data_IF_709020082019
#
_entry.id   IF_709020082019
#
_cell.length_a   1.000
_cell.length_b   1.000
_cell.length_c   1.000
_cell.angle_alpha   90.00
_cell.angle_beta   90.00
_cell.angle_gamma   90.00
#
_symmetry.space_group_name_H-M   'P 1'
#
loop_
_entity.id
_entity.type
_entity.pdbx_description
1 polymer ?
#
# COMPACT_ATOMS: atom_id res chain seq x y z
N UNK A 1 3.10 -49.95 45.25
CA UNK A 1 3.32 -48.25 44.33
C UNK A 1 3.08 -48.32 42.55
N UNK A 2 2.09 -48.02 42.44
CA UNK A 2 1.24 -47.94 41.26
C UNK A 2 2.16 -46.52 40.56
N UNK A 3 2.63 -46.69 39.42
CA UNK A 3 3.50 -45.51 38.65
C UNK A 3 2.35 -44.29 38.16
N UNK A 4 2.94 -42.96 38.22
CA UNK A 4 1.61 -42.36 37.84
C UNK A 4 1.84 -41.63 36.10
N UNK A 5 2.42 -42.62 35.40
CA UNK A 5 2.35 -42.76 34.24
C UNK A 5 0.98 -42.71 33.91
N UNK A 6 0.36 -44.06 34.45
CA UNK A 6 -1.34 -44.19 33.99
C UNK A 6 -2.37 -43.36 34.48
N UNK A 7 -1.89 -42.33 34.77
CA UNK A 7 -2.98 -40.98 35.01
C UNK A 7 -3.00 -40.10 33.67
N UNK A 8 -1.83 -40.12 33.09
CA UNK A 8 -1.65 -38.95 32.02
C UNK A 8 -2.15 -39.23 30.93
N UNK A 9 -2.46 -40.77 30.38
CA UNK A 9 -3.17 -41.39 29.00
C UNK A 9 -4.52 -41.24 28.91
N UNK A 10 -5.41 -41.28 29.83
CA UNK A 10 -6.38 -41.12 29.72
C UNK A 10 -7.28 -39.72 29.66
N UNK A 11 -6.55 -38.45 29.89
CA UNK A 11 -7.12 -36.83 29.37
C UNK A 11 -7.36 -36.45 28.05
N UNK A 12 -6.43 -37.29 27.22
CA UNK A 12 -6.84 -36.95 25.65
C UNK A 12 -7.68 -37.20 24.95
N UNK A 13 -8.72 -38.09 25.28
CA UNK A 13 -9.74 -38.12 24.66
C UNK A 13 -10.74 -37.91 24.57
N UNK A 14 -10.94 -36.16 25.02
CA UNK A 14 -11.85 -35.72 25.25
C UNK A 14 -11.93 -34.16 24.38
N UNK A 15 -10.58 -33.83 23.49
CA UNK A 15 -10.81 -32.81 22.57
C UNK A 15 -12.20 -32.93 21.86
N UNK A 16 -13.27 -32.68 21.92
CA UNK A 16 -14.26 -32.39 20.99
C UNK A 16 -13.95 -31.42 19.97
N UNK A 17 -13.86 -32.05 18.59
CA UNK A 17 -13.35 -31.34 17.87
C UNK A 17 -14.42 -29.91 17.47
N UNK A 18 -13.69 -28.96 17.46
CA UNK A 18 -14.63 -27.65 17.17
C UNK A 18 -14.72 -27.73 15.29
N UNK A 19 -16.13 -28.23 15.35
CA UNK A 19 -16.50 -27.96 13.85
C UNK A 19 -16.50 -26.75 13.70
N UNK A 20 -15.63 -25.86 12.99
CA UNK A 20 -15.40 -24.66 11.84
C UNK A 20 -16.52 -24.57 11.51
N UNK A 21 -17.64 -23.69 11.69
CA UNK A 21 -19.08 -23.25 11.46
C UNK A 21 -19.03 -22.64 10.07
N UNK A 22 -19.44 -23.24 8.65
CA UNK A 22 -19.56 -22.23 7.79
C UNK A 22 -21.01 -22.12 7.31
N UNK A 23 -21.08 -21.11 6.39
CA UNK A 23 -22.43 -20.72 6.39
C UNK A 23 -23.44 -22.08 6.01
N UNK A 24 -23.07 -22.82 5.13
CA UNK A 24 -23.97 -24.01 4.74
C UNK A 24 -24.53 -24.70 5.66
N UNK A 25 -23.51 -24.79 7.21
CA UNK A 25 -24.00 -25.61 8.12
C UNK A 25 -24.66 -24.95 9.16
N UNK A 26 -25.33 -23.84 8.45
CA UNK A 26 -26.29 -22.62 9.21
C UNK A 26 -27.57 -22.79 8.49
N UNK A 27 -28.81 -23.47 9.27
CA UNK A 27 -29.82 -23.16 8.91
C UNK A 27 -30.86 -22.04 9.53
N UNK A 28 -30.45 -20.64 8.59
CA UNK A 28 -31.17 -19.19 8.80
C UNK A 28 -32.51 -19.18 8.12
N UNK A 29 -33.34 -19.03 8.23
CA UNK A 29 -34.70 -18.43 7.93
C UNK A 29 -35.17 -17.06 7.84
N UNK A 30 -35.66 -16.60 6.94
CA UNK A 30 -36.24 -15.19 7.02
C UNK A 30 -36.97 -14.84 7.41
N UNK A 31 -38.17 -13.55 7.85
CA UNK A 31 -39.16 -13.71 8.78
C UNK A 31 -40.38 -14.07 8.07
N UNK A 32 -40.72 -15.14 7.30
CA UNK A 32 -41.55 -15.86 6.82
C UNK A 32 -41.00 -17.14 6.48
N UNK A 33 -40.23 -17.57 7.73
CA UNK A 33 -39.66 -18.75 8.05
C UNK A 33 -39.09 -19.83 6.94
N UNK A 34 -38.80 -18.84 5.71
CA UNK A 34 -37.91 -19.76 4.55
C UNK A 34 -36.69 -19.48 5.05
N UNK A 35 -35.85 -20.93 4.28
CA UNK A 35 -34.66 -20.80 4.18
C UNK A 35 -33.67 -20.37 3.40
N UNK A 36 -32.75 -19.19 3.52
CA UNK A 36 -31.99 -18.13 2.43
C UNK A 36 -31.44 -19.28 1.50
N UNK A 37 -31.68 -18.65 0.30
CA UNK A 37 -31.24 -20.08 -1.02
C UNK A 37 -30.13 -19.81 -1.08
N UNK A 38 -29.29 -18.18 -0.92
CA UNK A 38 -27.84 -18.25 -1.25
C UNK A 38 -27.51 -18.18 0.24
N UNK A 39 -25.76 -18.31 0.19
CA UNK A 39 -24.95 -18.45 1.36
C UNK A 39 -23.81 -18.10 1.08
N UNK A 40 -22.77 -17.66 1.70
CA UNK A 40 -21.54 -17.25 1.57
C UNK A 40 -20.58 -17.14 3.14
N UNK A 41 -19.34 -17.78 3.01
CA UNK A 41 -18.57 -17.32 4.14
C UNK A 41 -17.32 -16.16 3.05
N UNK A 42 -18.16 -14.89 4.28
CA UNK A 42 -17.39 -13.77 3.75
C UNK A 42 -15.70 -13.68 4.48
N UNK A 43 -14.84 -13.04 3.50
CA UNK A 43 -13.36 -13.56 3.03
C UNK A 43 -12.39 -12.86 4.42
N UNK A 44 -12.71 -12.47 5.29
CA UNK A 44 -12.38 -11.68 6.72
C UNK A 44 -13.85 -11.40 7.30
N UNK A 45 -13.27 -11.00 8.45
CA UNK A 45 -13.35 -10.86 10.05
C UNK A 45 -14.75 -12.18 10.67
N UNK A 46 -14.59 -13.74 10.16
CA UNK A 46 -15.30 -14.61 10.86
C UNK A 46 -16.46 -14.33 10.65
N UNK A 47 -17.17 -13.80 9.54
CA UNK A 47 -17.98 -13.69 8.80
C UNK A 47 -18.81 -14.10 7.69
N UNK A 48 -20.23 -14.71 8.25
CA UNK A 48 -21.17 -15.22 7.02
C UNK A 48 -22.47 -14.20 6.23
N UNK A 49 -22.73 -14.35 4.85
CA UNK A 49 -24.38 -13.50 4.58
C UNK A 49 -24.65 -15.20 3.85
N UNK A 50 -25.92 -14.94 4.50
CA UNK A 50 -27.26 -15.43 3.77
C UNK A 50 -28.37 -14.91 3.18
N UNK A 51 -28.58 -14.60 1.68
CA UNK A 51 -29.51 -14.00 1.02
C UNK A 51 -30.50 -15.01 -0.01
N UNK A 52 -31.30 -14.28 -0.20
CA UNK A 52 -32.67 -14.63 -1.00
C UNK A 52 -33.06 -13.32 -1.77
N UNK A 53 -32.56 -13.41 -3.26
CA UNK A 53 -33.59 -12.26 -4.34
C UNK A 53 -34.81 -12.62 -4.64
N UNK A 54 -35.67 -11.37 -4.83
CA UNK A 54 -36.78 -11.51 -5.10
C UNK A 54 -36.77 -10.90 -6.31
N UNK A 55 -37.15 -11.37 -7.41
CA UNK A 55 -36.69 -10.05 -8.40
C UNK A 55 -38.31 -9.39 -9.03
N UNK A 56 -39.19 -10.39 -8.39
CA UNK A 56 -40.64 -9.56 -8.46
C UNK A 56 -41.29 -8.28 -7.69
N UNK A 57 -40.41 -8.22 -6.53
CA UNK A 57 -40.56 -7.10 -5.70
C UNK A 57 -39.37 -6.16 -5.64
N UNK A 58 -38.60 -6.68 -6.27
CA UNK A 58 -37.21 -5.96 -6.41
C UNK A 58 -36.17 -6.25 -5.06
N UNK A 59 -36.64 -7.31 -3.99
CA UNK A 59 -36.15 -7.33 -2.94
C UNK A 59 -34.97 -7.91 -2.61
N UNK A 60 -33.95 -8.00 -1.44
CA UNK A 60 -33.16 -8.67 -0.93
C UNK A 60 -33.60 -9.47 0.43
N UNK A 61 -33.27 -9.82 0.82
CA UNK A 61 -33.58 -10.66 2.10
C UNK A 61 -32.40 -11.28 2.35
N UNK A 62 -31.56 -10.54 3.74
CA UNK A 62 -30.04 -10.91 4.13
C UNK A 62 -30.18 -11.61 5.39
N UNK A 63 -29.28 -12.21 6.03
CA UNK A 63 -28.74 -12.80 6.98
C UNK A 63 -27.65 -12.59 7.34
N UNK A 64 -27.07 -11.45 7.46
CA UNK A 64 -25.75 -11.20 8.12
C UNK A 64 -25.36 -11.53 9.89
N UNK A 65 -23.97 -12.67 9.67
CA UNK A 65 -24.17 -13.08 11.44
C UNK A 65 -22.02 -12.76 11.29
N UNK A 66 -21.81 -12.27 12.42
CA UNK A 66 -20.47 -12.26 12.53
C UNK A 66 -20.31 -12.05 14.26
N UNK A 67 -19.12 -12.45 15.15
CA UNK A 67 -18.80 -11.97 16.50
C UNK A 67 -17.90 -10.78 16.90
N UNK A 68 -18.58 -9.78 17.46
CA UNK A 68 -18.05 -8.57 18.06
C UNK A 68 -17.07 -8.75 18.55
N UNK A 69 -16.14 -7.92 18.10
CA UNK A 69 -14.53 -7.93 18.71
C UNK A 69 -14.37 -8.20 20.13
N UNK A 70 -15.44 -7.78 20.99
CA UNK A 70 -15.43 -7.22 22.35
C UNK A 70 -17.52 -7.70 23.10
N UNK A 71 -17.59 -7.63 24.27
CA UNK A 71 -19.00 -8.44 24.41
C UNK A 71 -20.00 -7.23 24.38
N UNK A 72 -18.98 -5.58 24.75
CA UNK A 72 -20.15 -4.57 23.63
C UNK A 72 -20.14 -3.77 22.52
N UNK A 73 -19.24 -4.40 21.91
CA UNK A 73 -19.15 -4.41 20.58
C UNK A 73 -20.56 -4.55 19.55
N UNK A 74 -20.22 -4.08 18.08
CA UNK A 74 -21.31 -4.44 17.39
C UNK A 74 -21.02 -5.02 16.06
N UNK A 75 -21.78 -5.37 14.79
CA UNK A 75 -22.02 -6.02 13.70
C UNK A 75 -21.97 -4.97 13.01
N UNK A 76 -22.14 -5.00 11.51
CA UNK A 76 -22.90 -4.24 10.45
C UNK A 76 -22.78 -4.91 9.17
N UNK A 77 -24.02 -4.59 7.98
CA UNK A 77 -23.58 -4.93 6.89
C UNK A 77 -24.73 -4.02 6.31
N UNK A 78 -24.09 -4.09 4.82
CA UNK A 78 -24.93 -2.89 4.37
C UNK A 78 -24.65 -2.66 3.27
N UNK A 79 -25.06 -1.85 1.88
CA UNK A 79 -24.88 -1.76 0.67
C UNK A 79 -24.06 0.04 0.14
N UNK A 80 -23.05 -0.63 -0.61
CA UNK A 80 -23.28 1.15 -0.77
C UNK A 80 -23.31 1.59 -2.94
N UNK A 81 -25.09 2.07 -2.48
CA UNK A 81 -25.26 2.23 -3.84
C UNK A 81 -24.71 3.39 -4.84
N UNK A 82 -23.21 3.99 -4.59
CA UNK A 82 -22.67 4.66 -5.61
C UNK A 82 -21.16 4.18 -5.67
N UNK A 83 -20.68 3.71 -4.74
CA UNK A 83 -19.09 2.91 -4.89
C UNK A 83 -18.93 2.28 -4.15
N UNK A 84 -17.66 1.30 -3.65
CA UNK A 84 -17.31 0.12 -3.16
C UNK A 84 -16.79 0.38 -1.91
N UNK A 85 -16.70 1.29 -1.10
CA UNK A 85 -16.00 1.36 -0.11
C UNK A 85 -17.14 1.50 1.48
N UNK A 86 -16.48 1.84 2.14
CA UNK A 86 -17.44 2.24 3.26
C UNK A 86 -18.19 3.90 3.42
N UNK A 87 -17.25 4.92 2.35
CA UNK A 87 -18.02 6.19 2.05
C UNK A 87 -19.12 5.93 1.12
N UNK A 88 -20.20 6.62 1.51
CA UNK A 88 -21.06 6.61 0.81
C UNK A 88 -22.43 5.07 0.86
N UNK A 89 -21.54 4.37 2.14
CA UNK A 89 -22.64 3.37 2.10
C UNK A 89 -23.44 3.24 3.49
N UNK A 90 -24.49 2.64 3.13
CA UNK A 90 -25.59 2.74 3.84
C UNK A 90 -26.02 1.31 4.53
N UNK A 91 -25.91 1.56 5.95
CA UNK A 91 -25.54 -0.23 6.88
C UNK A 91 -26.88 -0.07 7.92
N UNK A 92 -26.95 -1.25 8.13
CA UNK A 92 -27.44 -1.72 9.10
C UNK A 92 -26.57 -2.14 10.22
N UNK A 93 -26.55 -1.67 11.46
CA UNK A 93 -25.63 -2.02 12.57
C UNK A 93 -26.57 -2.41 13.85
N UNK A 94 -26.04 -3.96 13.98
CA UNK A 94 -26.24 -4.30 15.40
C UNK A 94 -25.22 -4.88 16.65
N UNK A 95 -26.37 -3.94 17.57
CA UNK A 95 -25.22 -4.10 19.35
C UNK A 95 -26.68 -4.26 19.85
N UNK A 96 -26.03 -4.82 21.43
CA UNK A 96 -26.65 -5.08 22.63
C UNK A 96 -27.50 -3.65 23.35
N UNK A 97 -28.59 -3.64 23.62
CA UNK A 97 -29.11 -2.29 24.52
C UNK A 97 -30.12 -3.08 25.11
N UNK A 98 -30.06 -2.85 26.35
CA UNK A 98 -30.62 -2.94 27.31
C UNK A 98 -31.21 -4.53 27.30
N UNK A 99 -29.95 -5.85 27.23
CA UNK A 99 -30.45 -6.91 27.24
C UNK A 99 -31.02 -7.40 25.92
N UNK A 100 -31.66 -7.18 25.02
CA UNK A 100 -32.18 -7.38 23.54
C UNK A 100 -30.72 -6.73 22.62
N UNK A 101 -30.46 -7.12 21.40
CA UNK A 101 -30.23 -6.67 20.07
C UNK A 101 -30.90 -5.92 19.41
N UNK A 102 -30.34 -4.50 19.44
CA UNK A 102 -30.74 -3.52 18.95
C UNK A 102 -30.31 -3.37 17.27
N UNK A 103 -31.12 -2.98 16.25
CA UNK A 103 -30.65 -2.94 14.80
C UNK A 103 -30.67 -1.43 14.68
N UNK A 104 -29.97 -0.68 13.73
CA UNK A 104 -29.85 0.91 13.59
C UNK A 104 -29.54 0.89 12.16
N UNK A 105 -30.44 2.21 11.53
CA UNK A 105 -29.48 2.19 10.25
C UNK A 105 -29.07 3.50 9.96
N UNK A 106 -27.77 3.36 9.64
CA UNK A 106 -26.76 4.50 9.21
C UNK A 106 -26.65 4.91 7.74
N UNK A 107 -26.18 5.97 7.73
CA UNK A 107 -26.24 6.66 5.91
C UNK A 107 -24.53 7.16 6.28
N UNK A 108 -23.65 6.63 5.92
CA UNK A 108 -22.11 6.81 6.01
C UNK A 108 -21.88 7.59 5.06
N UNK A 109 -21.72 9.04 5.02
CA UNK A 109 -21.99 10.12 4.30
C UNK A 109 -20.19 10.11 4.19
N UNK A 110 -19.36 10.12 5.03
CA UNK A 110 -18.03 10.08 5.20
C UNK A 110 -17.52 9.07 5.86
N UNK A 111 -16.11 8.96 6.46
CA UNK A 111 -15.37 8.51 7.46
C UNK A 111 -15.26 9.21 8.57
N UNK A 112 -15.95 10.28 9.08
CA UNK A 112 -16.11 11.28 10.28
C UNK A 112 -17.24 11.29 10.60
N UNK A 113 -18.43 10.64 10.26
CA UNK A 113 -19.77 11.02 11.05
C UNK A 113 -20.58 9.75 11.13
N UNK A 114 -20.28 8.85 12.08
CA UNK A 114 -21.32 7.83 12.34
C UNK A 114 -22.68 8.35 12.73
N UNK A 115 -23.84 8.51 12.12
CA UNK A 115 -25.04 9.20 12.75
C UNK A 115 -26.09 8.32 12.58
N UNK A 116 -27.08 8.20 13.29
CA UNK A 116 -28.20 7.26 12.55
C UNK A 116 -28.77 8.20 11.13
N UNK A 117 -29.66 7.51 10.08
CA UNK A 117 -29.89 8.19 9.10
C UNK A 117 -31.25 7.28 8.60
N UNK A 118 -31.93 7.50 7.93
CA UNK A 118 -32.68 7.30 6.56
C UNK A 118 -31.69 6.94 5.49
N UNK A 119 -32.11 5.70 4.88
CA UNK A 119 -31.68 4.56 4.02
C UNK A 119 -32.08 5.60 2.36
N UNK A 120 -31.59 5.61 1.97
CA UNK A 120 -32.19 6.20 0.43
C UNK A 120 -33.13 5.00 -0.22
N UNK A 121 -33.21 3.12 0.16
CA UNK A 121 -33.99 2.14 -0.31
C UNK A 121 -34.66 2.37 1.38
N UNK A 122 -35.78 1.47 0.29
CA UNK A 122 -36.51 1.03 1.34
C UNK A 122 -36.24 -0.25 2.41
N UNK A 123 -36.23 -0.37 3.85
CA UNK A 123 -35.96 -1.58 4.16
C UNK A 123 -37.03 -1.67 5.54
N UNK A 124 -36.98 -3.28 5.40
CA UNK A 124 -38.05 -4.27 6.50
C UNK A 124 -38.12 -5.63 6.62
N UNK A 125 -39.13 -6.18 7.52
CA UNK A 125 -38.58 -7.28 8.34
C UNK A 125 -36.91 -7.31 9.11
N UNK A 126 -36.96 -6.17 9.66
CA UNK A 126 -35.42 -6.00 10.18
C UNK A 126 -35.41 -6.66 11.72
N UNK A 127 -34.56 -7.49 12.62
CA UNK A 127 -34.62 -7.91 13.59
C UNK A 127 -33.28 -8.01 13.43
N UNK A 128 -32.66 -8.40 14.86
CA UNK A 128 -31.23 -8.88 15.65
C UNK A 128 -31.47 -9.90 16.12
N UNK A 129 -30.43 -11.00 16.52
CA UNK A 129 -29.96 -11.86 17.46
C UNK A 129 -28.69 -11.91 17.77
N UNK A 130 -28.41 -12.63 19.03
CA UNK A 130 -27.46 -12.90 19.60
C UNK A 130 -27.45 -13.82 20.18
N UNK A 131 -26.61 -15.29 20.20
CA UNK A 131 -26.92 -16.47 20.27
C UNK A 131 -24.96 -16.78 20.39
N UNK A 132 -25.10 -17.15 21.83
CA UNK A 132 -23.56 -17.98 21.71
C UNK A 132 -22.01 -16.98 21.44
N UNK A 133 -22.30 -15.62 21.72
CA UNK A 133 -21.47 -14.59 21.82
C UNK A 133 -21.36 -14.50 19.76
N UNK A 134 -22.33 -14.82 19.19
CA UNK A 134 -22.21 -14.06 18.20
C UNK A 134 -23.68 -13.03 17.27
N UNK A 135 -23.34 -12.07 16.85
CA UNK A 135 -24.87 -11.55 16.76
C UNK A 135 -25.18 -11.53 15.48
N UNK A 136 -26.44 -11.33 14.70
CA UNK A 136 -27.01 -11.86 13.62
C UNK A 136 -27.93 -10.22 13.26
N UNK A 137 -27.88 -10.17 12.13
CA UNK A 137 -28.41 -8.65 11.29
C UNK A 137 -29.66 -9.73 10.31
N UNK A 138 -31.27 -9.48 10.54
CA UNK A 138 -31.86 -10.25 9.21
C UNK A 138 -32.43 -8.75 8.79
N UNK A 139 -32.40 -8.97 7.29
CA UNK A 139 -33.41 -7.53 6.70
C UNK A 139 -33.48 -7.65 5.50
N UNK A 140 -34.99 -7.26 5.09
CA UNK A 140 -34.53 -7.27 3.42
C UNK A 140 -34.85 -5.94 3.19
N UNK A 141 -34.02 -6.10 2.33
CA UNK A 141 -33.64 -4.53 1.28
C UNK A 141 -34.01 -4.06 -0.28
N UNK A 142 -35.21 -3.18 -0.29
CA UNK A 142 -35.40 -2.66 -1.74
C UNK A 142 -33.89 -2.64 -2.39
N UNK A 143 -33.78 -2.90 -3.52
CA UNK A 143 -32.74 -3.15 -4.62
C UNK A 143 -33.38 -2.76 -6.06
N UNK A 144 -32.40 -2.39 -7.37
CA UNK A 144 -32.96 -2.24 -8.41
C UNK A 144 -33.66 -3.33 -9.26
N UNK A 145 -34.54 -3.02 -9.92
CA UNK A 145 -35.41 -4.02 -10.57
C UNK A 145 -34.40 -4.76 -11.75
N UNK A 146 -33.75 -3.56 -11.96
CA UNK A 146 -32.90 -4.37 -13.06
C UNK A 146 -31.29 -4.73 -12.62
N UNK A 147 -31.60 -4.65 -11.51
CA UNK A 147 -30.00 -5.17 -10.50
C UNK A 147 -29.59 -6.30 -10.36
N UNK A 148 -28.80 -6.68 -11.16
CA UNK A 148 -28.55 -8.49 -10.56
C UNK A 148 -27.11 -8.41 -9.39
N UNK A 149 -26.97 -7.36 -8.51
CA UNK A 149 -25.63 -7.44 -7.85
C UNK A 149 -25.71 -6.16 -7.20
N UNK A 150 -25.30 -6.15 -5.85
CA UNK A 150 -24.82 -4.62 -5.29
C UNK A 150 -23.22 -4.67 -4.24
N UNK A 151 -22.95 -3.81 -4.87
CA UNK A 151 -21.75 -3.37 -3.60
C UNK A 151 -21.80 -3.19 -1.91
N UNK A 152 -21.56 -4.23 -1.00
CA UNK A 152 -21.89 -4.29 -0.33
C UNK A 152 -20.84 -4.40 0.80
N UNK A 153 -20.88 -3.66 1.96
CA UNK A 153 -19.63 -3.53 2.79
C UNK A 153 -20.02 -4.49 4.52
N UNK A 154 -19.21 -4.70 5.39
CA UNK A 154 -19.86 -5.28 6.13
C UNK A 154 -18.47 -5.13 7.48
N UNK A 155 -19.11 -4.73 8.66
CA UNK A 155 -17.57 -4.79 9.27
C UNK A 155 -18.47 -5.30 11.07
N UNK A 156 -17.34 -4.92 11.80
CA UNK A 156 -17.57 -5.35 13.58
C UNK A 156 -16.78 -4.55 14.38
N UNK A 157 -16.97 -3.95 15.40
CA UNK A 157 -16.58 -2.65 16.28
C UNK A 157 -16.37 -2.97 17.31
N UNK A 158 -15.51 -2.51 18.37
CA UNK A 158 -15.20 -2.64 19.67
C UNK A 158 -16.28 -2.21 20.55
N UNK A 159 -16.79 -1.44 20.54
CA UNK A 159 -18.31 -0.56 21.27
C UNK A 159 -18.62 0.23 20.76
N UNK A 160 -19.89 0.32 21.98
CA UNK A 160 -20.98 1.51 21.79
C UNK A 160 -20.93 2.44 22.87
N UNK A 161 -20.34 3.61 22.61
CA UNK A 161 -20.24 4.50 23.83
C UNK A 161 -20.65 6.09 23.68
N UNK A 162 -22.23 5.76 24.53
CA UNK A 162 -23.05 6.81 24.96
C UNK A 162 -24.20 6.90 23.25
N UNK A 163 -24.57 5.79 23.24
CA UNK A 163 -25.30 5.25 22.25
C UNK A 163 -24.83 5.26 20.74
N UNK A 164 -23.51 5.63 20.82
CA UNK A 164 -23.10 5.72 19.08
C UNK A 164 -22.01 4.41 18.92
N UNK A 165 -22.15 4.38 18.06
CA UNK A 165 -20.98 3.02 17.53
C UNK A 165 -19.50 3.68 17.80
N UNK A 166 -18.61 2.59 18.23
CA UNK A 166 -17.42 3.23 18.36
C UNK A 166 -16.91 3.01 17.02
N UNK A 167 -15.78 3.50 16.22
CA UNK A 167 -15.03 3.19 15.13
C UNK A 167 -14.19 1.60 15.19
N UNK A 168 -14.83 0.99 14.00
CA UNK A 168 -13.73 -0.12 13.32
C UNK A 168 -12.11 0.31 13.93
N UNK A 169 -11.64 -1.25 13.70
CA UNK A 169 -9.95 -1.13 13.52
C UNK A 169 -10.19 -0.91 12.31
N UNK A 170 -8.53 -0.74 11.96
CA UNK A 170 -8.33 -0.49 10.61
C UNK A 170 -6.55 -1.35 10.41
N UNK A 171 -7.01 -2.99 11.10
CA UNK A 171 -6.80 -3.47 10.36
C UNK A 171 -6.98 -4.05 9.24
N UNK A 172 -5.98 -5.26 8.13
CA UNK A 172 -6.03 -5.53 7.01
C UNK A 172 -7.69 -6.29 6.64
N UNK A 173 -8.39 -7.09 7.66
CA UNK A 173 -9.53 -7.53 7.72
C UNK A 173 -10.46 -6.47 7.60
N UNK A 174 -10.31 -5.69 8.42
CA UNK A 174 -11.58 -4.26 8.14
C UNK A 174 -11.02 -3.66 7.43
N UNK A 175 -10.06 -3.13 6.74
CA UNK A 175 -10.06 -2.78 5.56
C UNK A 175 -10.79 -3.58 4.20
N UNK A 176 -10.73 -4.81 4.08
CA UNK A 176 -10.94 -5.41 2.87
C UNK A 176 -12.57 -6.31 3.12
N UNK A 177 -13.16 -5.66 4.57
CA UNK A 177 -14.47 -6.08 4.51
C UNK A 177 -15.47 -5.49 3.15
N UNK A 178 -15.61 -5.99 2.40
CA UNK A 178 -16.16 -5.30 1.18
C UNK A 178 -16.35 -5.99 0.05
N UNK A 179 -17.28 -5.87 -0.76
CA UNK A 179 -17.82 -6.77 -2.17
C UNK A 179 -18.66 -6.22 -2.82
N UNK A 180 -18.52 -7.64 -4.00
CA UNK A 180 -20.24 -7.09 -4.84
C UNK A 180 -20.54 -8.69 -4.27
N UNK A 181 -21.94 -8.40 -3.91
CA UNK A 181 -23.27 -9.68 -3.95
C UNK A 181 -24.23 -9.49 -4.93
N UNK A 182 -23.80 -10.87 -5.94
CA UNK A 182 -24.50 -11.03 -7.00
C UNK A 182 -25.72 -12.05 -7.06
N UNK A 183 -26.96 -12.09 -6.68
CA UNK A 183 -28.15 -12.12 -6.15
C UNK A 183 -28.59 -13.60 -6.60
N UNK A 184 -27.99 -13.72 -7.97
CA UNK A 184 -28.34 -15.37 -7.93
C UNK A 184 -27.45 -16.16 -7.60
N UNK A 185 -26.52 -15.87 -6.57
CA UNK A 185 -25.77 -17.10 -5.69
C UNK A 185 -24.32 -17.63 -6.32
N UNK A 186 -24.18 -17.24 -7.77
CA UNK A 186 -23.20 -18.26 -8.58
C UNK A 186 -22.05 -17.96 -7.87
N UNK A 187 -21.75 -19.26 -7.45
CA UNK A 187 -20.11 -19.40 -6.84
C UNK A 187 -19.31 -18.55 -7.37
N UNK A 188 -18.98 -17.57 -6.14
CA UNK A 188 -18.41 -16.70 -6.48
C UNK A 188 -18.96 -14.91 -6.37
N UNK A 189 -19.16 -15.21 -4.83
CA UNK A 189 -18.56 -13.41 -4.46
C UNK A 189 -17.74 -13.02 -5.39
N UNK A 190 -17.98 -12.63 -6.74
CA UNK A 190 -16.60 -11.37 -7.28
C UNK A 190 -16.14 -10.55 -6.90
N UNK A 191 -15.44 -11.39 -5.84
CA UNK A 191 -14.28 -10.07 -5.28
C UNK A 191 -13.29 -10.27 -6.62
N UNK A 192 -13.57 -9.21 -7.39
CA UNK A 192 -12.42 -8.71 -8.02
C UNK A 192 -11.24 -8.91 -6.97
N UNK A 193 -10.53 -10.18 -7.56
CA UNK A 193 -9.62 -10.30 -6.89
C UNK A 193 -8.38 -9.44 -5.93
N UNK A 194 -8.12 -8.47 -6.78
CA UNK A 194 -7.92 -6.80 -6.18
C UNK A 194 -9.09 -5.50 -6.35
N UNK A 195 -9.44 -5.12 -5.68
CA UNK A 195 -10.35 -4.06 -5.91
C UNK A 195 -9.86 -2.78 -6.46
N UNK A 196 -10.34 -2.02 -7.28
CA UNK A 196 -10.17 -1.33 -8.40
C UNK A 196 -8.91 0.08 -7.94
N UNK A 197 -9.32 0.13 -6.30
CA UNK A 197 -8.53 0.76 -5.33
C UNK A 197 -7.13 0.36 -5.04
N UNK A 198 -7.11 -0.99 -4.36
CA UNK A 198 -5.80 -1.45 -4.50
C UNK A 198 -4.88 -1.72 -5.44
N UNK A 199 -5.75 -2.00 -6.95
CA UNK A 199 -5.09 -1.99 -7.94
C UNK A 199 -4.29 -0.66 -8.32
N UNK A 200 -4.97 0.09 -8.03
CA UNK A 200 -4.01 1.50 -8.24
C UNK A 200 -3.25 1.55 -7.30
N UNK A 201 -3.70 1.19 -6.00
CA UNK A 201 -2.08 1.38 -4.83
C UNK A 201 -0.94 0.31 -5.15
N UNK A 202 -1.35 -0.36 -6.17
CA UNK A 202 -0.32 -1.36 -6.16
C UNK A 202 0.50 -0.67 -7.44
N UNK A 203 -0.30 -0.19 -8.69
CA UNK A 203 0.45 0.54 -9.19
C UNK A 203 1.61 1.43 -9.07
N UNK A 204 0.79 2.31 -8.11
CA UNK A 204 1.82 3.46 -7.49
C UNK A 204 2.55 2.82 -7.28
N UNK A 205 3.01 1.86 -6.24
CA UNK A 205 3.77 1.27 -5.50
C UNK A 205 4.72 0.80 -6.42
N UNK A 206 4.52 0.26 -7.26
CA UNK A 206 5.62 -0.48 -8.36
C UNK A 206 6.29 0.20 -9.05
N UNK A 207 5.48 1.77 -9.63
CA UNK A 207 6.06 2.69 -10.49
C UNK A 207 6.77 3.37 -9.58
N UNK A 208 6.97 3.79 -8.36
CA UNK A 208 7.66 4.47 -7.36
C UNK A 208 8.53 3.81 -7.13
N UNK A 209 8.31 2.31 -6.39
CA UNK A 209 9.79 1.57 -6.38
C UNK A 209 10.48 1.19 -7.65
N UNK A 210 10.11 1.29 -8.74
CA UNK A 210 10.69 1.39 -9.91
C UNK A 210 12.28 2.58 -10.17
N UNK A 211 11.39 3.65 -10.36
CA UNK A 211 11.57 5.26 -10.65
C UNK A 211 12.53 5.76 -9.28
N UNK A 212 12.32 5.82 -7.93
CA UNK A 212 12.63 6.70 -7.11
C UNK A 212 13.66 5.42 -6.46
N UNK A 213 13.14 4.35 -6.26
CA UNK A 213 14.16 2.91 -6.10
C UNK A 213 14.91 2.30 -5.98
N UNK A 214 15.00 2.42 -7.99
CA UNK A 214 15.92 1.80 -8.45
C UNK A 214 16.75 2.50 -9.55
N UNK A 215 16.00 3.16 -10.31
CA UNK A 215 16.63 3.99 -11.36
C UNK A 215 17.49 5.11 -11.05
N UNK A 216 17.17 6.03 -10.20
CA UNK A 216 17.49 7.34 -9.92
C UNK A 216 18.62 6.75 -9.09
N UNK A 217 18.90 5.89 -7.78
CA UNK A 217 20.37 5.45 -7.45
C UNK A 217 21.37 4.96 -8.68
N UNK A 218 20.78 3.73 -9.11
CA UNK A 218 21.40 3.62 -10.38
C UNK A 218 22.19 4.32 -11.04
N UNK A 219 21.02 5.45 -11.67
CA UNK A 219 22.09 6.68 -12.43
C UNK A 219 22.99 7.13 -11.25
N UNK A 220 22.78 7.42 -10.58
CA UNK A 220 23.71 8.10 -9.46
C UNK A 220 24.99 7.50 -9.59
N UNK A 221 24.73 6.18 -9.37
CA UNK A 221 26.35 4.68 -8.95
C UNK A 221 26.78 5.11 -10.41
N UNK A 222 26.31 4.62 -11.44
CA UNK A 222 26.61 5.18 -12.87
C UNK A 222 27.37 6.18 -12.94
N UNK A 223 27.04 7.48 -12.63
CA UNK A 223 27.67 8.64 -12.84
C UNK A 223 28.78 8.66 -11.68
N UNK A 224 28.64 8.59 -10.73
CA UNK A 224 30.02 8.10 -9.93
C UNK A 224 30.90 7.86 -9.97
N UNK A 225 30.91 6.04 -10.39
CA UNK A 225 32.21 5.17 -10.68
C UNK A 225 32.40 5.52 -12.21
N UNK A 226 31.69 4.89 -12.81
CA UNK A 226 32.01 5.07 -14.30
C UNK A 226 32.92 6.27 -15.19
N UNK A 227 32.39 7.60 -14.42
CA UNK A 227 33.14 8.58 -14.94
C UNK A 227 34.81 8.87 -14.58
N UNK A 228 35.51 7.78 -13.61
CA UNK A 228 36.25 7.56 -13.37
C UNK A 228 37.63 6.81 -14.77
N UNK A 229 36.91 6.18 -15.00
CA UNK A 229 37.15 5.45 -16.21
C UNK A 229 37.58 6.19 -17.80
N UNK A 230 38.47 6.73 -18.17
CA UNK A 230 38.13 7.60 -19.34
C UNK A 230 37.61 6.84 -20.88
N UNK A 231 37.90 5.05 -21.12
CA UNK A 231 37.51 4.38 -21.87
C UNK A 231 35.78 4.67 -21.74
N UNK A 232 35.04 5.01 -20.62
CA UNK A 232 33.60 5.24 -20.50
C UNK A 232 33.34 6.54 -21.18
N UNK A 233 34.24 7.45 -21.44
CA UNK A 233 33.70 8.70 -21.67
C UNK A 233 33.23 8.80 -23.12
N UNK A 234 32.02 9.16 -24.13
CA UNK A 234 31.37 10.20 -23.07
C UNK A 234 29.81 8.72 -22.50
N UNK A 235 30.27 7.74 -22.59
CA UNK A 235 29.39 6.64 -22.92
C UNK A 235 28.50 6.73 -21.08
N UNK A 236 29.51 6.86 -20.03
CA UNK A 236 28.67 7.11 -18.37
C UNK A 236 27.82 8.29 -18.35
N UNK A 237 28.06 9.42 -19.47
CA UNK A 237 27.56 10.35 -19.31
C UNK A 237 25.54 9.86 -19.77
N UNK A 238 25.96 9.53 -21.04
CA UNK A 238 24.36 9.02 -21.51
C UNK A 238 23.72 8.16 -20.87
N UNK A 239 23.99 7.08 -20.11
CA UNK A 239 24.13 6.28 -19.59
C UNK A 239 22.87 6.93 -18.12
N UNK A 240 24.17 7.65 -17.22
CA UNK A 240 23.06 8.45 -16.67
C UNK A 240 22.25 9.23 -16.99
N UNK A 241 22.19 10.32 -17.69
CA UNK A 241 21.09 11.04 -18.53
C UNK A 241 20.05 10.08 -18.39
N UNK A 242 20.06 8.72 -19.59
CA UNK A 242 18.92 7.89 -19.93
C UNK A 242 18.44 7.29 -18.54
N UNK A 243 19.42 7.07 -17.41
CA UNK A 243 18.74 6.73 -16.22
C UNK A 243 17.58 7.56 -15.73
N UNK A 244 18.16 8.61 -15.59
CA UNK A 244 17.15 10.02 -14.82
C UNK A 244 16.17 10.21 -15.31
N UNK A 245 16.33 10.08 -17.18
CA UNK A 245 15.14 10.84 -17.82
C UNK A 245 14.20 9.84 -17.70
N UNK A 246 14.67 8.79 -17.83
CA UNK A 246 13.61 7.70 -17.94
C UNK A 246 12.88 7.46 -16.24
N UNK A 247 13.80 7.61 -15.23
CA UNK A 247 13.31 7.48 -13.82
C UNK A 247 11.96 8.35 -13.61
N UNK A 248 12.83 9.81 -14.48
CA UNK A 248 11.57 10.88 -13.95
C UNK A 248 10.23 10.78 -14.40
N UNK A 249 10.31 10.09 -15.94
CA UNK A 249 8.85 9.80 -16.81
C UNK A 249 8.11 8.79 -16.16
N UNK A 250 8.89 7.90 -15.32
CA UNK A 250 8.22 7.12 -14.56
C UNK A 250 7.69 7.64 -13.76
N UNK A 251 8.18 8.42 -12.74
CA UNK A 251 7.97 9.14 -11.76
C UNK A 251 6.79 9.62 -11.44
N UNK A 252 6.91 10.47 -12.70
CA UNK A 252 5.56 12.18 -13.10
C UNK A 252 4.52 10.61 -13.13
N UNK A 253 4.25 9.25 -13.46
CA UNK A 253 3.53 8.47 -13.74
C UNK A 253 2.77 8.11 -12.14
N UNK A 254 3.86 7.46 -11.48
CA UNK A 254 3.81 7.46 -10.06
C UNK A 254 3.25 8.59 -9.22
N UNK A 255 3.75 10.16 -9.24
CA UNK A 255 3.23 11.11 -8.51
C UNK A 255 1.75 11.03 -9.14
N UNK A 256 1.24 11.09 -10.33
CA UNK A 256 0.39 11.47 -10.67
C UNK A 256 -0.58 10.56 -10.36
N UNK A 257 -0.44 9.38 -10.07
CA UNK A 257 -0.97 8.35 -9.56
C UNK A 257 -1.29 8.10 -8.36
N UNK A 258 -0.65 8.72 -7.79
CA UNK A 258 -0.57 8.87 -5.78
C UNK A 258 -1.56 10.25 -6.07
N UNK A 259 -1.66 10.98 -6.79
CA UNK A 259 -2.74 12.29 -6.51
C UNK A 259 -3.86 12.02 -6.92
N UNK A 260 -4.40 10.97 -7.71
CA UNK A 260 -5.34 10.60 -8.39
C UNK A 260 -6.02 9.26 -6.81
N UNK A 261 -4.96 8.99 -6.45
CA UNK A 261 -5.65 7.82 -4.82
C UNK A 261 -6.12 8.62 -4.06
N UNK A 262 -5.05 9.86 -3.54
CA UNK A 262 -5.10 10.62 -2.83
C UNK A 262 -7.03 11.44 -2.83
N UNK A 263 -7.18 12.09 -3.78
CA UNK A 263 -8.42 12.46 -4.49
C UNK A 263 -9.81 11.46 -4.24
N UNK A 264 -9.82 10.07 -5.02
CA UNK A 264 -10.45 8.83 -4.51
C UNK A 264 -10.55 8.05 -3.25
N UNK A 265 -10.07 8.77 -2.53
CA UNK A 265 -9.43 8.31 -0.88
C UNK A 265 -10.33 9.62 0.31
N UNK A 266 -11.02 10.53 0.10
CA UNK A 266 -11.33 11.45 1.01
C UNK A 266 -11.49 10.87 2.52
N UNK A 267 -10.98 11.51 3.04
CA UNK A 267 -10.45 11.29 4.63
C UNK A 267 -9.53 10.40 4.79
N UNK A 268 -9.22 9.78 3.87
CA UNK A 268 -7.86 9.49 4.54
C UNK A 268 -7.05 9.70 4.18
N UNK A 269 -5.71 10.63 4.93
CA UNK A 269 -4.91 11.48 4.98
C UNK A 269 -3.60 10.99 5.09
N UNK A 270 -2.66 10.65 4.36
CA UNK A 270 -1.14 10.49 4.44
C UNK A 270 -0.21 11.67 4.27
N UNK A 271 -0.52 12.41 5.04
CA UNK A 271 0.22 13.72 4.84
C UNK A 271 1.73 13.66 4.73
N UNK A 272 2.50 13.18 5.56
CA UNK A 272 3.41 12.84 5.53
C UNK A 272 4.24 12.39 4.44
N UNK A 273 3.69 11.16 3.84
CA UNK A 273 4.02 10.65 2.63
C UNK A 273 3.65 11.67 1.29
N UNK A 274 2.67 12.37 1.48
CA UNK A 274 2.39 13.44 0.10
C UNK A 274 3.30 13.90 0.24
N UNK A 275 3.41 14.80 1.31
CA UNK A 275 4.09 15.92 1.51
C UNK A 275 5.26 15.87 0.92
N UNK A 276 6.71 14.62 1.81
CA UNK A 276 7.54 14.14 1.22
C UNK A 276 7.28 13.87 -0.71
N UNK A 277 6.35 12.92 -0.76
CA UNK A 277 6.27 12.87 -2.40
C UNK A 277 6.42 14.08 -3.34
N UNK A 278 5.43 14.88 -3.05
CA UNK A 278 5.39 16.22 -3.68
C UNK A 278 7.04 17.00 -3.49
N UNK A 279 7.53 17.02 -2.99
CA UNK A 279 8.92 17.45 -2.22
C UNK A 279 10.02 17.32 -3.24
N UNK A 280 9.82 15.79 -3.61
CA UNK A 280 10.61 14.79 -4.73
C UNK A 280 10.16 15.23 -5.62
N UNK A 281 8.90 15.13 -6.11
CA UNK A 281 8.70 15.69 -7.21
C UNK A 281 9.01 17.23 -7.89
N UNK A 282 9.28 17.65 -6.93
CA UNK A 282 9.14 19.38 -7.47
C UNK A 282 10.88 19.34 -7.53
N UNK A 283 11.59 18.93 -6.34
CA UNK A 283 13.05 18.75 -6.45
C UNK A 283 14.21 17.82 -8.05
N UNK A 284 13.57 16.48 -8.14
CA UNK A 284 13.67 15.74 -9.51
C UNK A 284 12.93 16.76 -10.79
N UNK A 285 12.14 18.00 -10.80
CA UNK A 285 12.02 18.22 -11.68
C UNK A 285 13.08 19.56 -12.07
N UNK A 286 13.47 20.19 -10.71
CA UNK A 286 14.52 21.47 -11.12
C UNK A 286 15.72 20.17 -11.59
N UNK A 287 16.08 19.05 -10.83
CA UNK A 287 16.89 18.78 -11.71
C UNK A 287 16.84 18.05 -12.92
N UNK A 288 16.02 17.91 -13.54
CA UNK A 288 15.77 17.92 -14.80
C UNK A 288 16.25 18.93 -15.68
N UNK A 289 15.73 20.24 -15.13
CA UNK A 289 16.22 21.76 -15.63
C UNK A 289 17.82 21.83 -15.54
N UNK A 290 18.44 21.05 -14.87
CA UNK A 290 20.28 21.03 -14.59
C UNK A 290 20.57 20.69 -15.90
N UNK A 291 20.10 19.76 -16.73
CA UNK A 291 20.58 19.26 -17.77
C UNK A 291 20.89 20.68 -19.04
N UNK A 292 19.89 21.67 -19.04
CA UNK A 292 19.41 22.74 -19.75
C UNK A 292 20.81 24.01 -19.20
N UNK A 293 20.79 23.95 -18.04
CA UNK A 293 21.30 24.79 -17.08
C UNK A 293 22.61 24.85 -17.06
N UNK A 294 23.61 23.56 -17.88
CA UNK A 294 24.58 22.72 -17.56
C UNK A 294 26.13 23.83 -18.11
N UNK A 295 26.83 24.61 -17.31
CA UNK A 295 27.82 25.46 -17.61
C UNK A 295 28.82 24.69 -18.42
N UNK A 296 29.52 24.85 -19.78
CA UNK A 296 30.89 24.77 -20.06
C UNK A 296 32.13 24.18 -19.00
N UNK A 297 32.65 23.12 -19.03
CA UNK A 297 33.93 22.75 -18.43
C UNK A 297 34.65 23.81 -17.21
N UNK A 298 35.25 24.25 -18.25
CA UNK A 298 35.89 26.00 -18.17
C UNK A 298 35.18 27.11 -17.21
N UNK A 299 33.96 27.00 -16.89
CA UNK A 299 33.23 28.19 -16.92
C UNK A 299 33.24 28.28 -15.13
N UNK A 300 33.29 29.70 -14.71
CA UNK A 300 33.10 29.69 -13.00
C UNK A 300 31.88 29.44 -12.40
N UNK A 301 30.89 29.40 -13.32
CA UNK A 301 29.46 28.61 -12.57
C UNK A 301 29.48 27.25 -12.64
N UNK A 302 30.19 26.20 -13.03
CA UNK A 302 30.50 25.15 -13.56
C UNK A 302 30.77 24.40 -11.84
N UNK A 303 31.39 25.09 -10.69
CA UNK A 303 31.60 24.79 -9.62
C UNK A 303 30.30 24.64 -8.69
N UNK A 304 29.57 25.64 -8.70
CA UNK A 304 28.82 26.09 -8.20
C UNK A 304 26.99 25.13 -8.73
N UNK A 305 26.92 24.94 -9.89
CA UNK A 305 26.13 23.95 -10.56
C UNK A 305 26.77 22.67 -10.14
N UNK A 306 27.63 21.99 -9.91
CA UNK A 306 28.38 20.71 -9.38
C UNK A 306 27.41 20.89 -7.89
N UNK A 307 27.89 21.56 -7.35
CA UNK A 307 27.54 21.63 -5.97
C UNK A 307 26.01 21.52 -5.79
N UNK A 308 24.91 22.39 -6.09
CA UNK A 308 23.42 22.11 -6.71
C UNK A 308 23.09 20.83 -6.94
N UNK A 309 23.59 20.54 -8.08
CA UNK A 309 23.26 18.80 -9.15
C UNK A 309 23.28 17.82 -7.73
N UNK A 310 24.52 17.93 -7.33
CA UNK A 310 25.21 16.68 -6.34
C UNK A 310 24.26 17.18 -5.16
N UNK A 311 23.76 17.62 -4.12
CA UNK A 311 23.26 17.86 -3.22
C UNK A 311 21.70 17.48 -3.24
N UNK A 312 21.36 18.29 -4.09
CA UNK A 312 19.94 17.97 -5.20
C UNK A 312 19.27 16.58 -5.26
N UNK A 313 20.89 15.93 -5.97
CA UNK A 313 20.23 14.73 -6.78
C UNK A 313 20.43 13.98 -5.25
N UNK A 314 21.30 13.74 -4.80
CA UNK A 314 21.71 12.87 -3.43
C UNK A 314 20.21 12.89 -2.43
N UNK A 315 19.54 14.54 -2.17
CA UNK A 315 18.59 14.55 -1.55
C UNK A 315 17.60 13.91 -2.03
N UNK A 316 17.10 13.62 -3.20
CA UNK A 316 15.80 13.03 -3.82
C UNK A 316 16.27 11.15 -3.88
N UNK A 317 17.49 10.77 -3.73
CA UNK A 317 18.11 9.30 -3.41
C UNK A 317 17.22 9.00 -1.55
N UNK A 318 18.30 9.73 -1.34
CA UNK A 318 17.75 9.72 0.04
C UNK A 318 16.23 9.76 0.13
N UNK A 319 15.04 11.28 0.10
CA UNK A 319 14.11 11.27 0.26
C UNK A 319 12.95 10.22 -0.30
N UNK A 320 13.06 9.69 -1.39
CA UNK A 320 12.92 8.59 -2.08
C UNK A 320 12.89 7.12 -1.65
N UNK A 321 13.72 6.51 -0.87
CA UNK A 321 14.11 5.16 -0.40
C UNK A 321 13.07 5.68 0.96
N UNK A 322 13.17 6.56 1.26
CA UNK A 322 12.87 6.53 3.29
C UNK A 322 10.70 7.18 2.63
N UNK A 323 10.37 7.77 1.54
CA UNK A 323 9.30 7.96 0.77
C UNK A 323 8.48 6.71 0.60
N UNK A 324 9.40 5.61 -0.05
CA UNK A 324 9.22 4.24 -0.67
C UNK A 324 8.73 3.46 1.02
N UNK A 325 9.79 3.00 1.75
CA UNK A 325 9.58 2.87 3.26
C UNK A 325 8.78 3.35 4.32
N UNK A 326 8.09 4.56 3.84
CA UNK A 326 6.76 4.51 4.62
C UNK A 326 5.38 4.32 3.71
N UNK A 327 5.24 3.98 2.38
CA UNK A 327 5.20 3.54 1.65
C UNK A 327 4.53 2.27 1.77
N UNK A 328 5.34 1.53 2.37
CA UNK A 328 5.32 0.08 2.78
C UNK A 328 4.16 -0.55 3.91
N UNK A 329 4.75 0.67 4.92
CA UNK A 329 4.33 1.07 5.91
C UNK A 329 2.85 1.47 6.26
N UNK A 330 1.98 2.26 5.14
CA UNK A 330 0.79 2.37 4.85
C UNK A 330 0.27 1.36 4.39
N UNK A 331 0.61 1.12 3.16
CA UNK A 331 -0.19 -0.11 2.47
C UNK A 331 -0.27 -1.41 3.09
N UNK A 332 0.66 -1.79 3.83
CA UNK A 332 0.91 -2.71 4.65
C UNK A 332 0.92 -3.95 4.01
N UNK A 333 1.28 -4.31 2.86
CA UNK A 333 1.42 -5.03 1.71
C UNK A 333 2.37 -6.67 2.79
N UNK A 334 2.04 -7.87 2.40
CA UNK A 334 2.75 -8.95 2.12
C UNK A 334 3.90 -8.66 2.68
N UNK A 335 5.10 -9.28 3.37
CA UNK A 335 6.50 -9.30 4.01
C UNK A 335 7.51 -9.43 2.57
N UNK A 336 6.89 -9.88 1.78
CA UNK A 336 7.39 -10.13 0.37
C UNK A 336 7.93 -8.44 -0.24
N UNK A 337 6.70 -8.13 -0.21
CA UNK A 337 7.47 -6.64 -0.95
C UNK A 337 8.17 -5.80 -0.59
N UNK A 338 8.19 -5.67 0.73
CA UNK A 338 9.30 -5.22 1.26
C UNK A 338 10.54 -5.33 2.01
N UNK A 339 10.71 -7.32 1.95
CA UNK A 339 12.10 -7.82 1.96
C UNK A 339 12.42 -7.37 0.40
N UNK A 340 12.04 -7.92 -0.28
CA UNK A 340 12.43 -8.31 -2.09
C UNK A 340 13.27 -6.47 -2.00
N UNK A 341 12.50 -5.61 -1.85
CA UNK A 341 12.92 -4.05 -2.12
C UNK A 341 14.39 -3.34 -1.61
N UNK A 342 14.46 -4.39 0.07
CA UNK A 342 15.38 -4.26 0.94
C UNK A 342 16.92 -4.68 0.10
N UNK A 343 16.64 -6.03 -0.24
CA UNK A 343 17.38 -6.98 -0.92
C UNK A 343 17.94 -6.04 -2.24
N UNK A 344 17.43 -5.78 -3.01
CA UNK A 344 17.74 -4.52 -3.85
C UNK A 344 18.49 -3.57 -3.88
N UNK A 345 18.03 -2.92 -2.43
CA UNK A 345 19.10 -1.57 -1.63
C UNK A 345 20.25 -2.07 -1.37
N UNK A 346 20.52 -3.07 -0.89
CA UNK A 346 21.60 -4.03 -0.23
C UNK A 346 22.13 -4.17 -1.39
N UNK A 347 21.29 -4.54 -1.96
CA UNK A 347 22.80 -5.27 -3.71
C UNK A 347 23.37 -3.62 -4.73
N UNK A 348 22.49 -2.82 -4.42
CA UNK A 348 23.06 -1.42 -5.13
C UNK A 348 23.78 -1.20 -4.48
N UNK A 349 23.64 -1.17 -2.97
CA UNK A 349 24.89 -0.60 -1.99
C UNK A 349 26.02 -1.69 -2.01
N UNK A 350 26.00 -2.60 -2.36
CA UNK A 350 26.90 -3.62 -2.29
C UNK A 350 27.72 -3.43 -3.46
N UNK A 351 27.40 -3.36 -4.86
CA UNK A 351 28.13 -2.67 -5.72
C UNK A 351 28.46 -1.19 -5.95
N UNK A 352 28.01 -0.74 -5.30
CA UNK A 352 28.53 1.02 -5.19
C UNK A 352 29.97 0.70 -4.22
N UNK A 353 29.69 0.07 -3.08
CA UNK A 353 30.94 -0.29 -2.07
C UNK A 353 32.36 -0.99 -2.93
N UNK A 354 32.01 -1.96 -3.81
CA UNK A 354 32.72 -2.73 -4.83
C UNK A 354 33.46 -1.28 -5.13
N UNK A 355 32.58 -0.97 -6.15
CA UNK A 355 33.12 0.31 -7.70
C UNK A 355 33.82 1.36 -6.60
N UNK A 356 33.76 2.10 -5.28
CA UNK A 356 34.47 2.71 -4.82
C UNK A 356 35.54 2.66 -4.26
N UNK A 357 35.81 1.24 -4.15
CA UNK A 357 37.11 0.32 -3.54
C UNK A 357 37.98 0.34 -4.74
N UNK A 358 37.25 -0.01 -5.91
CA UNK A 358 38.14 -0.19 -7.33
C UNK A 358 38.71 1.56 -7.62
N UNK A 359 37.63 2.62 -7.56
CA UNK A 359 37.40 3.67 -8.08
C UNK A 359 39.14 4.26 -7.15
N UNK A 360 38.68 3.82 -5.58
CA UNK A 360 40.02 4.21 -5.15
C UNK A 360 41.50 3.65 -5.39
N UNK A 361 41.11 2.59 -5.57
CA UNK A 361 42.36 1.84 -6.43
C UNK A 361 42.89 2.48 -7.41
N UNK A 362 42.05 2.95 -8.45
CA UNK A 362 42.63 3.38 -9.49
C UNK A 362 42.80 4.79 -9.24
N UNK A 363 42.59 5.98 -9.09
CA UNK A 363 42.85 6.95 -8.56
C UNK A 363 44.54 7.31 -7.31
N UNK A 364 44.40 5.80 -6.72
CA UNK A 364 45.81 6.09 -5.47
C UNK A 364 46.95 5.68 -6.50
N UNK A 365 46.80 4.51 -7.65
CA UNK A 365 47.70 4.18 -8.73
C UNK A 365 48.26 4.90 -9.65
N UNK A 366 47.19 5.85 -10.15
CA UNK A 366 47.45 7.28 -11.34
C UNK A 366 48.00 8.45 -10.87
N UNK A 367 47.97 8.83 -8.59
CA UNK A 367 48.68 9.43 -8.62
C UNK A 367 50.09 9.42 -7.97
N UNK A 368 50.46 7.73 -7.70
CA UNK A 368 51.39 7.46 -7.74
C UNK A 368 52.58 6.95 -9.08
N UNK A 369 51.89 6.62 -9.73
CA UNK A 369 52.91 7.01 -11.36
C UNK A 369 52.72 8.82 -11.71
N UNK A 370 51.77 9.39 -11.79
CA UNK A 370 51.82 10.87 -12.17
C UNK A 370 53.66 11.55 -10.90
N UNK A 371 53.40 10.99 -9.79
CA UNK A 371 54.33 11.25 -8.50
C UNK A 371 55.69 10.45 -9.08
N UNK A 372 55.77 9.20 -9.59
CA UNK A 372 57.14 9.04 -10.43
C UNK A 372 57.84 9.32 -11.59
N UNK A 373 56.86 9.74 -12.23
CA UNK A 373 56.93 10.67 -13.82
C UNK A 373 57.88 11.90 -13.73
N UNK A 374 57.01 13.23 -12.29
CA UNK A 374 57.97 13.94 -12.31
C UNK A 374 59.24 13.89 -11.49
N UNK A 375 59.63 12.70 -11.01
CA UNK A 375 60.64 12.69 -10.32
C UNK A 375 61.78 12.17 -11.21
N UNK A 376 61.25 11.47 -12.31
CA UNK A 376 62.20 11.06 -13.67
C UNK A 376 62.81 12.61 -14.41
N UNK A 377 61.66 13.65 -14.62
CA UNK A 377 61.95 14.46 -15.38
C UNK A 377 63.11 15.89 -14.91
N UNK A 378 63.57 15.41 -13.44
CA UNK A 378 63.89 16.23 -12.63
C UNK A 378 65.97 16.07 -12.53
N UNK A 379 66.03 14.85 -13.20
CA UNK A 379 67.42 14.85 -12.95
C UNK A 379 67.98 14.90 -14.31
N UNK A 380 67.88 15.83 -14.84
CA UNK A 380 69.02 16.35 -16.26
C UNK A 380 69.33 17.51 -15.78
N UNK A 381 70.71 17.94 -14.89
CA UNK A 381 71.56 19.11 -14.92
C UNK A 381 72.59 18.64 -15.28
N UNK A 382 73.29 19.63 -16.20
CA UNK A 382 74.76 19.68 -16.17
C UNK A 382 75.21 19.64 -17.47
N UNK A 383 75.38 20.53 -18.67
CA UNK A 383 76.48 20.93 -18.54
C UNK A 383 77.04 21.88 -20.18
N UNK A 384 77.50 22.64 -19.89
CA UNK A 384 78.19 24.16 -20.90
C UNK A 384 76.93 24.81 -21.72
N UNK A 385 77.35 26.33 -22.07
CA UNK A 385 78.45 26.89 -22.02
C UNK A 385 77.86 28.47 -22.30
N UNK A 386 78.25 29.83 -21.54
CA UNK A 386 77.86 30.70 -21.99
C UNK A 386 78.53 31.29 -23.42
N UNK A 387 77.64 32.22 -23.76
CA UNK A 387 78.45 33.41 -24.86
C UNK A 387 77.88 33.56 -26.45
N UNK A 388 78.26 34.38 -26.90
CA UNK A 388 77.34 35.62 -27.01
C UNK A 388 76.80 36.28 -28.49
N UNK A 389 75.89 37.70 -28.21
CA UNK A 389 75.30 38.62 -28.94
C UNK A 389 75.36 38.36 -30.40
N UNK A 390 74.85 39.21 -31.23
CA UNK A 390 74.39 39.78 -32.37
C UNK A 390 74.40 38.74 -33.65
N UNK A 391 73.41 39.09 -34.91
CA UNK A 391 72.59 40.67 -35.17
C UNK A 391 71.19 40.31 -35.41
#
# INVERSE_FOLDING_TARGET
>A
MASPLFFLLLTFFLAGTASSLTCTTQKLTDARNRLYSNCADLPVLGSFLHWTHDPANASLAVAFVAAPPSPGGWISWGINPTATGMAGAQVLAAFMNDGAVAVKTFDLKSYSSIVPGKLSFDVWDVRGEAVGGVMRIFATVKVSEKGESVNHVWQVGPSVTAGRLDKHDFNPPNLNSKGMLSFNGGQGTQVSLVDPITKKKNIHGILNAVSWGVLFPLGVIIARYMRTFPSADPAWFYLHVSCQVSAYVIGVAGWGTGMKLGSDSEGIQYSVHRNIGITLFCLATLQIFALFLRPVKDHKYRYIWNIYHHSVGYSIVIMGIINIFRGFSMLNPDKKWKSTYSIVLIALGVVALFLEVITWIVVLKRKSKKSTTKTYDGYDNGENRQQPFNV
#
